data_IF_287954955681
#
_entry.id   IF_287954955681
#
_cell.length_a   1.000
_cell.length_b   1.000
_cell.length_c   1.000
_cell.angle_alpha   90.00
_cell.angle_beta   90.00
_cell.angle_gamma   90.00
#
_symmetry.space_group_name_H-M   'P 1'
#
loop_
_entity.id
_entity.type
_entity.pdbx_description
1 polymer ?
#
# COMPACT_ATOMS: atom_id res chain seq x y z
N UNK A 1 -2.10 -19.71 -6.39
CA UNK A 1 -1.34 -20.45 -5.20
C UNK A 1 -0.86 -19.52 -4.22
N UNK A 2 -1.09 -19.64 -3.46
CA UNK A 2 -0.95 -18.83 -1.74
C UNK A 2 0.12 -18.37 -1.86
N UNK A 3 1.36 -17.57 -1.35
CA UNK A 3 2.55 -17.21 -1.22
C UNK A 3 2.75 -18.14 0.54
N UNK A 4 2.82 -19.54 0.53
CA UNK A 4 3.25 -20.08 1.58
C UNK A 4 4.47 -19.74 2.61
N UNK A 5 5.55 -19.15 1.63
CA UNK A 5 6.96 -18.41 2.61
C UNK A 5 6.75 -16.88 3.16
N UNK A 6 5.21 -16.10 2.55
CA UNK A 6 5.23 -14.41 2.85
C UNK A 6 5.11 -14.83 4.71
N UNK A 7 4.93 -15.10 5.24
CA UNK A 7 4.20 -15.13 6.48
C UNK A 7 5.91 -15.36 7.14
N UNK A 8 6.61 -15.88 6.99
CA UNK A 8 7.86 -15.95 7.32
C UNK A 8 8.76 -14.44 7.29
N UNK A 9 8.65 -14.19 6.24
CA UNK A 9 8.50 -12.58 6.27
C UNK A 9 8.17 -11.39 6.83
N UNK A 10 6.89 -11.69 7.44
CA UNK A 10 6.63 -11.18 9.03
C UNK A 10 7.55 -11.56 10.08
N UNK A 11 8.22 -12.69 10.25
CA UNK A 11 8.90 -12.83 11.42
C UNK A 11 10.38 -12.25 11.21
N UNK A 12 10.86 -11.98 9.78
CA UNK A 12 12.21 -11.50 9.18
C UNK A 12 12.32 -10.04 9.21
N UNK A 13 11.08 -9.90 8.83
CA UNK A 13 11.05 -8.48 8.70
C UNK A 13 10.97 -7.39 9.88
N UNK A 14 9.77 -8.29 10.72
CA UNK A 14 9.62 -7.85 11.76
C UNK A 14 11.11 -7.48 13.44
N UNK A 15 11.96 -7.74 12.83
CA UNK A 15 13.43 -7.65 13.53
C UNK A 15 14.04 -6.21 13.37
N UNK A 16 13.31 -6.31 11.68
CA UNK A 16 14.78 -4.59 11.04
C UNK A 16 13.57 -3.68 10.35
N UNK A 17 12.68 -3.91 10.42
CA UNK A 17 11.18 -3.00 10.40
C UNK A 17 10.72 -2.59 11.29
N UNK A 18 10.88 -1.45 12.15
CA UNK A 18 9.87 -1.15 13.10
C UNK A 18 8.44 -0.47 13.15
N UNK A 19 8.33 -0.41 11.78
CA UNK A 19 6.90 0.03 11.28
C UNK A 19 5.60 -1.25 11.10
N UNK A 20 4.54 -0.96 12.10
CA UNK A 20 3.82 -1.90 11.91
C UNK A 20 2.91 -1.92 10.89
N UNK A 21 3.33 -3.40 10.28
CA UNK A 21 2.66 -3.56 8.96
C UNK A 21 1.44 -4.23 9.50
N UNK A 22 0.41 -3.91 8.59
CA UNK A 22 -0.99 -4.30 8.03
C UNK A 22 -1.39 -5.30 7.21
N UNK A 23 -2.05 -6.45 7.46
CA UNK A 23 -2.54 -7.28 6.42
C UNK A 23 -3.95 -6.80 5.98
N UNK A 24 -4.44 -6.81 4.89
CA UNK A 24 -5.79 -6.60 3.93
C UNK A 24 -6.26 -7.82 3.52
N UNK A 25 -7.51 -8.33 3.94
CA UNK A 25 -7.91 -9.23 2.45
C UNK A 25 -9.52 -8.29 2.47
N UNK A 26 -9.50 -8.48 0.55
CA UNK A 26 -10.49 -7.53 0.08
C UNK A 26 -11.45 -9.43 -0.37
N UNK A 27 -12.73 -9.21 0.30
CA UNK A 27 -13.44 -9.88 -0.35
C UNK A 27 -14.01 -9.06 -1.81
N UNK A 28 -15.22 -10.19 -2.36
CA UNK A 28 -15.67 -9.72 -4.26
C UNK A 28 -16.22 -8.93 -3.97
N UNK A 29 -15.81 -7.52 -4.66
CA UNK A 29 -16.43 -6.04 -4.79
C UNK A 29 -16.02 -5.07 -3.74
N UNK A 30 -15.34 -5.89 -3.06
CA UNK A 30 -14.75 -4.66 -1.67
C UNK A 30 -13.71 -3.77 -2.75
N UNK A 31 -13.17 -2.90 -2.41
CA UNK A 31 -12.40 -2.01 -2.93
C UNK A 31 -11.81 -1.01 -1.40
N UNK A 32 -10.70 -0.75 -2.15
CA UNK A 32 -10.06 0.35 -1.61
C UNK A 32 -9.96 1.74 -2.30
N UNK A 33 -10.54 2.66 -1.97
CA UNK A 33 -11.34 4.37 -2.51
C UNK A 33 -9.80 5.01 -2.82
N UNK A 34 -9.45 5.70 -3.59
CA UNK A 34 -8.46 6.54 -3.80
C UNK A 34 -8.18 7.65 -2.54
N UNK A 35 -6.85 7.55 -2.17
CA UNK A 35 -6.46 7.90 -0.92
C UNK A 35 -5.09 8.39 -0.87
N UNK A 36 -4.31 9.37 -0.16
CA UNK A 36 -2.73 9.47 -0.04
C UNK A 36 -2.36 8.73 1.24
N UNK A 37 -1.58 7.82 1.31
CA UNK A 37 -0.90 7.22 2.20
C UNK A 37 -0.01 8.36 3.21
N UNK A 38 -0.03 9.64 3.07
CA UNK A 38 0.65 10.48 4.04
C UNK A 38 -0.64 10.94 4.97
N UNK A 39 -0.25 11.52 6.09
CA UNK A 39 -1.33 12.02 6.93
C UNK A 39 -0.93 13.55 6.37
N UNK A 40 -2.64 14.26 6.65
CA UNK A 40 -2.94 15.33 6.71
C UNK A 40 -1.81 16.36 7.58
N UNK A 41 -1.61 17.67 7.56
CA UNK A 41 -0.13 18.25 8.19
C UNK A 41 -1.22 18.83 9.23
N UNK A 42 -2.02 19.08 9.70
CA UNK A 42 -2.47 19.05 10.89
C UNK A 42 -2.63 18.08 12.19
N UNK A 43 -3.01 16.73 11.45
CA UNK A 43 -2.77 15.68 12.02
C UNK A 43 -1.03 15.23 12.21
N UNK A 44 -0.33 15.44 11.34
CA UNK A 44 1.13 15.46 11.42
C UNK A 44 1.82 16.26 12.64
N UNK A 45 1.47 17.16 12.90
CA UNK A 45 1.63 18.27 13.66
C UNK A 45 1.11 17.97 15.29
N UNK A 46 0.18 16.88 15.40
CA UNK A 46 -0.34 16.55 16.90
C UNK A 46 0.09 15.55 16.80
N UNK A 47 0.39 14.39 15.66
CA UNK A 47 0.81 12.96 16.70
C UNK A 47 2.37 13.04 16.66
N UNK A 48 3.34 14.46 15.59
CA UNK A 48 4.44 14.25 15.68
C UNK A 48 5.09 12.99 14.78
N UNK A 49 4.79 12.84 13.41
CA UNK A 49 4.84 11.46 12.86
C UNK A 49 4.27 11.88 11.72
N UNK A 50 4.80 11.12 10.48
CA UNK A 50 4.48 10.75 8.86
C UNK A 50 4.77 9.76 8.36
N UNK A 51 4.35 8.91 7.50
CA UNK A 51 4.66 7.80 6.83
C UNK A 51 5.38 8.47 5.62
N UNK A 52 6.45 8.06 5.77
CA UNK A 52 7.23 8.89 4.81
C UNK A 52 7.41 8.06 3.02
N UNK A 53 7.42 6.72 3.26
CA UNK A 53 7.43 5.25 2.42
C UNK A 53 6.04 4.57 2.28
N UNK A 54 5.69 3.82 1.47
CA UNK A 54 4.81 2.49 1.62
C UNK A 54 5.14 1.34 0.82
N UNK A 55 5.46 0.43 1.86
CA UNK A 55 5.70 -1.09 0.96
C UNK A 55 4.22 -1.93 0.79
N UNK A 56 3.96 -2.24 0.09
CA UNK A 56 2.93 -2.85 -0.72
C UNK A 56 3.07 -4.26 -1.26
N UNK A 57 2.78 -5.15 -0.40
CA UNK A 57 2.97 -6.47 -1.38
C UNK A 57 1.79 -7.07 -1.49
N UNK A 58 1.70 -8.16 -2.52
CA UNK A 58 0.77 -8.82 -3.01
C UNK A 58 1.04 -9.93 -2.09
N UNK A 59 -0.04 -10.59 -1.60
CA UNK A 59 0.14 -12.52 -0.90
C UNK A 59 -0.72 -13.19 -1.77
N UNK A 60 -1.26 -12.89 -2.90
CA UNK A 60 -1.62 -13.80 -3.98
C UNK A 60 -1.85 -13.32 -5.20
N UNK A 61 -1.88 -14.46 -6.06
CA UNK A 61 -3.04 -13.72 -7.30
C UNK A 61 -4.36 -13.22 -7.40
N UNK A 62 -4.51 -12.33 -8.36
CA UNK A 62 -5.81 -11.79 -8.57
C UNK A 62 -6.55 -12.12 -9.62
N UNK A 63 -7.09 -13.21 -10.05
CA UNK A 63 -7.33 -13.45 -12.05
C UNK A 63 -8.13 -12.26 -12.42
N UNK A 64 -9.29 -11.68 -11.80
CA UNK A 64 -9.82 -10.30 -12.25
C UNK A 64 -9.93 -9.31 -11.68
N UNK A 65 -9.68 -8.01 -11.86
CA UNK A 65 -10.02 -6.99 -11.13
C UNK A 65 -8.10 -6.76 -9.94
N UNK A 66 -8.82 -6.29 -8.68
CA UNK A 66 -7.41 -6.45 -7.49
C UNK A 66 -6.28 -4.73 -8.19
N UNK A 67 -6.59 -4.36 -8.98
CA UNK A 67 -5.60 -3.35 -9.47
C UNK A 67 -5.24 -2.19 -8.66
N UNK A 68 -4.37 -2.06 -8.44
CA UNK A 68 -4.00 -1.01 -7.95
C UNK A 68 -3.72 -0.21 -8.74
N UNK A 69 -4.25 1.26 -8.53
CA UNK A 69 -4.22 2.19 -9.97
C UNK A 69 -3.84 3.68 -9.14
N UNK A 70 -2.44 3.94 -10.06
CA UNK A 70 -2.13 5.62 -10.12
C UNK A 70 -2.55 6.47 -11.17
N UNK A 71 -3.39 6.54 -10.87
CA UNK A 71 -4.15 7.85 -11.77
C UNK A 71 -3.22 8.85 -12.48
N UNK A 72 -2.35 9.42 -11.69
CA UNK A 72 -2.28 10.54 -12.26
C UNK A 72 -0.38 10.25 -12.95
N UNK A 73 0.05 8.90 -12.59
CA UNK A 73 0.92 8.22 -13.38
C UNK A 73 0.56 7.59 -14.73
N UNK A 74 -0.92 7.15 -14.75
CA UNK A 74 -1.56 6.24 -15.70
C UNK A 74 -1.06 4.88 -15.62
N UNK A 75 -1.01 4.69 -14.59
CA UNK A 75 -0.37 3.25 -14.20
C UNK A 75 -1.43 2.05 -13.46
N UNK A 76 -1.42 0.97 -14.12
CA UNK A 76 -2.42 -0.06 -13.03
C UNK A 76 -1.59 -1.16 -13.17
N UNK A 77 -1.36 -2.27 -11.96
CA UNK A 77 -0.59 -3.01 -11.33
C UNK A 77 -2.03 -3.98 -10.95
N UNK A 78 -1.37 -5.14 -12.13
CA UNK A 78 -2.15 -6.23 -11.65
C UNK A 78 -1.21 -7.11 -10.26
N UNK A 79 -2.09 -7.36 -9.54
CA UNK A 79 -1.47 -8.25 -8.18
C UNK A 79 -1.04 -9.53 -9.05
N UNK A 80 0.58 -9.92 -8.40
CA UNK A 80 0.97 -11.38 -8.51
C UNK A 80 1.31 -11.25 -7.25
N UNK A 81 1.32 -12.41 -6.42
CA UNK A 81 2.14 -13.10 -5.41
C UNK A 81 3.20 -13.04 -5.50
N UNK A 82 3.60 -12.39 -4.19
CA UNK A 82 5.26 -12.38 -3.94
C UNK A 82 5.79 -10.77 -4.53
N UNK A 83 4.61 -9.98 -5.32
CA UNK A 83 5.58 -8.67 -5.99
C UNK A 83 5.22 -7.46 -4.79
N UNK A 84 6.69 -7.15 -4.79
CA UNK A 84 6.26 -5.70 -3.89
C UNK A 84 5.87 -4.20 -4.60
N UNK A 85 5.48 -3.07 -4.49
CA UNK A 85 5.41 -2.35 -4.37
C UNK A 85 6.24 -1.08 -3.49
N UNK A 86 7.20 -0.25 -3.80
CA UNK A 86 7.71 0.83 -2.93
C UNK A 86 7.53 1.96 -3.58
N UNK A 87 7.56 3.07 -2.72
CA UNK A 87 7.71 4.37 -3.24
C UNK A 87 7.57 5.60 -1.86
N UNK A 88 7.64 6.36 -2.10
CA UNK A 88 7.77 7.65 -1.15
C UNK A 88 6.11 8.08 -1.10
N UNK A 89 5.75 8.82 0.06
CA UNK A 89 4.38 8.93 -0.01
C UNK A 89 4.57 10.50 0.47
N UNK A 90 5.64 11.32 0.25
CA UNK A 90 5.77 12.37 0.30
C UNK A 90 7.27 12.69 -0.36
N UNK A 91 7.30 14.02 -1.64
CA UNK A 91 8.70 14.36 -1.76
C UNK A 91 9.67 15.31 -0.99
N UNK A 92 10.60 15.24 -0.90
CA UNK A 92 11.64 15.66 -0.33
C UNK A 92 10.94 17.04 0.09
N UNK A 93 11.35 17.40 1.47
CA UNK A 93 10.80 18.42 2.50
C UNK A 93 9.80 17.99 3.10
N UNK A 94 9.80 18.81 4.69
CA UNK A 94 8.37 18.75 5.56
C UNK A 94 7.74 19.97 5.43
N UNK A 95 7.48 20.46 3.77
CA UNK A 95 7.15 22.07 3.75
C UNK A 95 5.40 21.87 3.26
N UNK A 96 4.50 22.52 3.77
CA UNK A 96 3.04 22.46 3.71
C UNK A 96 2.50 22.78 2.55
N UNK A 97 3.55 22.76 1.63
CA UNK A 97 3.37 23.74 0.44
C UNK A 97 3.47 22.27 -0.68
N UNK A 98 4.21 21.25 -0.48
CA UNK A 98 4.67 20.23 -1.33
C UNK A 98 3.45 19.43 -1.43
N UNK A 99 2.72 19.50 -2.50
CA UNK A 99 1.53 18.34 -2.65
C UNK A 99 2.91 17.15 -2.34
N UNK A 100 2.05 16.44 -1.45
CA UNK A 100 2.64 15.00 -1.17
C UNK A 100 2.44 14.14 -2.56
N UNK A 101 3.44 13.71 -3.11
CA UNK A 101 3.38 12.92 -4.31
C UNK A 101 2.82 11.65 -2.86
N UNK A 102 1.78 11.64 -3.14
CA UNK A 102 0.80 10.82 -2.59
C UNK A 102 0.86 9.53 -4.09
N UNK A 103 1.51 8.62 -3.61
CA UNK A 103 0.66 7.07 -4.30
C UNK A 103 -0.36 7.13 -3.82
N UNK A 104 -1.24 7.67 -4.65
CA UNK A 104 -2.47 7.33 -4.78
C UNK A 104 -3.28 6.32 -5.44
N UNK A 105 -2.92 5.14 -4.20
CA UNK A 105 -3.39 3.79 -4.62
C UNK A 105 -4.78 4.35 -4.40
N UNK A 106 -5.49 3.58 -5.53
CA UNK A 106 -7.22 2.85 -5.36
C UNK A 106 -7.01 1.30 -5.41
N UNK A 107 -6.91 0.55 -4.85
CA UNK A 107 -7.54 -0.71 -5.44
C UNK A 107 -8.86 -0.76 -5.42
N UNK A 108 -8.95 -1.11 -6.55
CA UNK A 108 -10.41 -1.55 -7.14
C UNK A 108 -10.44 -3.44 -7.33
N UNK A 109 -10.98 -3.98 -6.53
CA UNK A 109 -11.68 -4.95 -6.74
C UNK A 109 -13.16 -5.32 -7.10
N UNK A 110 -13.34 -5.02 -8.59
CA UNK A 110 -14.70 -5.49 -9.29
C UNK A 110 -14.67 -7.36 -9.18
N UNK A 111 -13.64 -8.19 -9.17
CA UNK A 111 -13.81 -9.41 -9.04
C UNK A 111 -12.67 -10.28 -8.41
N UNK A 112 -12.55 -11.60 -8.09
CA UNK A 112 -12.05 -12.36 -6.99
C UNK A 112 -11.42 -11.89 -5.76
N UNK A 113 -11.22 -12.37 -3.95
CA UNK A 113 -11.06 -12.22 -3.36
C UNK A 113 -8.95 -12.07 -3.14
N UNK A 114 -8.78 -10.73 -2.93
CA UNK A 114 -7.08 -10.38 -2.95
C UNK A 114 -6.49 -10.39 -1.61
N UNK A 115 -5.51 -10.48 -1.27
CA UNK A 115 -4.55 -10.63 -0.06
C UNK A 115 -3.59 -9.51 -0.41
N UNK A 116 -3.61 -8.68 0.85
CA UNK A 116 -2.27 -7.69 0.41
C UNK A 116 -1.71 -7.15 1.46
N UNK A 117 -0.55 -7.18 1.91
CA UNK A 117 0.44 -6.67 3.07
C UNK A 117 0.79 -5.44 2.88
N UNK A 118 0.46 -4.03 3.82
CA UNK A 118 0.78 -2.76 3.65
C UNK A 118 2.24 -2.41 4.52
N UNK A 119 3.77 -2.49 4.89
CA UNK A 119 4.23 -1.55 5.40
C UNK A 119 4.74 -0.35 4.84
#
# INVERSE_FOLDING_TARGET
MQCEGLLQLHDALVGFITCKCQVVRYERGQRFDLHEDAFAWEQVKQDNYQRHATLLVYLNDVEHGGVTRFPDLDLEIKPRCGQGLVGPSVLDGWEPEVPPASILGAIHNRFPAGRVLIC
#
